data_IF_396375774756
#
_entry.id   IF_396375774756
#
_cell.length_a   1.000
_cell.length_b   1.000
_cell.length_c   1.000
_cell.angle_alpha   90.00
_cell.angle_beta   90.00
_cell.angle_gamma   90.00
#
_symmetry.space_group_name_H-M   'P 1'
#
loop_
_entity.id
_entity.type
_entity.pdbx_description
1 polymer ?
#
# COMPACT_ATOMS: atom_id res chain seq x y z
N UNK A 1 46.73 0.42 35.04
CA UNK A 1 45.32 0.25 35.41
C UNK A 1 44.40 -0.03 33.89
N UNK A 2 43.94 -1.56 33.72
CA UNK A 2 43.33 -2.06 32.82
C UNK A 2 41.97 -1.79 32.47
N UNK A 3 41.42 -0.61 31.99
CA UNK A 3 40.24 0.09 31.64
C UNK A 3 39.06 -1.46 30.70
N UNK A 4 38.57 -1.94 31.74
CA UNK A 4 37.66 -3.08 30.78
C UNK A 4 36.73 -2.10 30.35
N UNK A 5 36.67 -2.61 28.93
CA UNK A 5 35.70 -1.72 28.20
C UNK A 5 34.44 -2.12 28.95
N UNK A 6 33.57 -0.70 28.51
CA UNK A 6 31.95 -0.69 28.95
C UNK A 6 31.27 -1.89 28.13
N UNK A 7 30.60 -2.29 29.31
CA UNK A 7 29.61 -3.87 28.53
C UNK A 7 28.53 -3.12 27.46
N UNK A 8 28.87 -4.03 26.67
CA UNK A 8 27.88 -3.25 25.57
C UNK A 8 26.39 -3.23 26.08
N UNK A 9 25.85 -1.67 25.37
CA UNK A 9 24.16 -1.49 25.61
C UNK A 9 23.17 -2.67 25.43
N UNK A 10 22.46 -3.05 26.11
CA UNK A 10 21.23 -3.97 25.60
C UNK A 10 20.60 -3.59 24.30
N UNK A 11 19.96 -4.31 23.71
CA UNK A 11 19.23 -4.03 22.50
C UNK A 11 17.99 -3.14 22.70
N UNK A 12 17.76 -2.58 21.92
CA UNK A 12 15.74 -2.49 22.02
C UNK A 12 15.61 -3.68 21.26
N UNK A 13 14.01 -4.09 22.19
CA UNK A 13 13.47 -5.46 21.14
C UNK A 13 11.94 -4.98 21.67
N UNK A 14 11.40 -4.54 20.51
CA UNK A 14 9.68 -4.55 20.31
C UNK A 14 9.38 -5.67 19.92
N UNK A 15 7.54 -6.16 20.58
CA UNK A 15 6.87 -6.85 19.65
C UNK A 15 5.81 -6.59 19.62
N UNK A 16 5.00 -6.94 18.24
CA UNK A 16 3.43 -6.68 18.53
C UNK A 16 3.16 -7.65 17.25
N UNK A 17 2.03 -8.05 17.53
CA UNK A 17 0.71 -8.96 16.94
C UNK A 17 0.14 -7.79 15.80
N UNK A 18 0.23 -8.34 14.85
CA UNK A 18 -0.54 -7.73 13.82
C UNK A 18 -1.76 -9.05 12.84
N UNK A 19 -2.73 -8.47 12.86
CA UNK A 19 -3.82 -9.41 12.11
C UNK A 19 -3.57 -9.78 10.62
N UNK A 20 -2.52 -10.28 10.26
CA UNK A 20 -2.29 -10.79 8.95
C UNK A 20 -1.20 -12.21 8.47
N UNK A 21 -1.15 -12.73 7.35
CA UNK A 21 -0.19 -13.50 7.82
C UNK A 21 1.15 -12.88 6.97
N UNK A 22 2.35 -13.52 7.20
CA UNK A 22 4.28 -13.00 7.02
C UNK A 22 4.02 -12.59 6.08
N UNK A 23 3.82 -12.89 4.80
CA UNK A 23 3.97 -12.76 3.80
C UNK A 23 3.50 -11.09 3.39
N UNK A 24 2.01 -10.73 3.96
CA UNK A 24 1.37 -9.79 4.21
C UNK A 24 1.89 -9.29 5.15
N UNK A 25 2.22 -9.00 5.95
CA UNK A 25 3.10 -8.48 6.90
C UNK A 25 4.67 -7.91 6.37
N UNK A 26 5.24 -8.50 5.90
CA UNK A 26 6.56 -8.44 5.76
C UNK A 26 6.34 -6.97 4.05
N UNK A 27 5.72 -7.27 3.63
CA UNK A 27 4.95 -6.53 1.94
C UNK A 27 4.69 -5.24 2.29
N UNK A 28 3.74 -4.87 3.77
CA UNK A 28 3.70 -4.08 4.37
C UNK A 28 4.54 -3.20 5.14
N UNK A 29 4.97 -4.01 5.99
CA UNK A 29 6.95 -3.05 6.31
C UNK A 29 7.94 -2.45 5.76
N UNK A 30 7.71 -3.09 4.26
CA UNK A 30 8.72 -3.16 2.90
C UNK A 30 8.27 -2.49 2.41
N UNK A 31 7.66 -2.60 1.34
CA UNK A 31 6.95 -2.05 0.14
C UNK A 31 6.01 -0.99 0.09
N UNK A 32 5.43 -1.06 0.98
CA UNK A 32 4.48 0.14 1.49
C UNK A 32 4.60 1.04 2.88
N UNK A 33 6.16 0.66 3.22
CA UNK A 33 6.57 1.71 4.47
C UNK A 33 6.53 3.58 4.42
N UNK A 34 6.19 3.45 3.09
CA UNK A 34 5.80 5.07 2.64
C UNK A 34 4.29 5.97 3.27
N UNK A 35 3.48 4.42 3.11
CA UNK A 35 1.89 4.29 3.68
C UNK A 35 2.02 4.59 5.06
N UNK A 36 2.47 4.17 6.03
CA UNK A 36 2.77 4.15 7.51
C UNK A 36 3.54 4.75 8.10
N UNK A 37 4.75 5.09 7.74
CA UNK A 37 6.00 5.89 8.27
C UNK A 37 5.26 7.06 8.11
N UNK A 38 5.36 7.55 9.75
CA UNK A 38 4.88 8.68 10.28
C UNK A 38 5.84 10.23 10.20
N UNK A 39 6.03 10.24 8.59
CA UNK A 39 6.83 11.36 7.79
C UNK A 39 6.40 12.89 8.80
N UNK A 40 5.62 13.21 9.33
CA UNK A 40 5.03 14.17 9.95
C UNK A 40 5.97 14.42 11.31
N UNK A 41 6.27 13.28 11.97
CA UNK A 41 6.63 13.69 12.94
C UNK A 41 8.45 13.06 12.89
N UNK A 42 8.67 11.97 12.47
CA UNK A 42 10.06 10.96 11.95
C UNK A 42 10.35 11.40 10.76
N UNK A 43 10.52 12.82 10.17
CA UNK A 43 11.27 12.97 8.82
C UNK A 43 12.71 13.40 8.85
N UNK A 44 13.34 13.80 8.17
CA UNK A 44 14.54 14.12 7.45
C UNK A 44 14.61 15.60 7.00
N UNK A 45 13.06 15.76 5.62
CA UNK A 45 13.17 16.64 5.16
C UNK A 45 11.54 17.23 5.96
N UNK A 46 10.81 17.25 6.76
CA UNK A 46 9.49 17.24 7.41
C UNK A 46 8.45 16.89 6.49
N UNK A 47 7.53 17.21 6.52
CA UNK A 47 6.15 16.73 5.99
C UNK A 47 6.45 17.32 4.12
N UNK A 48 5.49 15.96 3.92
CA UNK A 48 5.39 16.02 1.91
C UNK A 48 6.43 15.51 1.36
N UNK A 49 7.62 14.89 1.95
CA UNK A 49 8.65 13.83 1.70
C UNK A 49 7.75 12.36 1.43
N UNK A 50 8.47 11.24 0.98
CA UNK A 50 7.99 9.98 1.03
C UNK A 50 9.32 9.13 1.47
N UNK A 51 9.24 7.99 1.82
CA UNK A 51 10.06 6.83 2.35
C UNK A 51 10.11 5.51 1.73
N UNK A 52 11.28 4.82 1.37
CA UNK A 52 10.88 3.54 0.25
C UNK A 52 12.31 2.99 0.67
N UNK A 53 12.20 1.46 0.10
CA UNK A 53 13.53 0.62 -0.32
C UNK A 53 13.30 0.99 -1.47
N UNK A 54 14.70 1.50 -1.88
CA UNK A 54 14.98 1.41 -3.36
C UNK A 54 16.85 0.98 -3.53
N UNK A 55 17.02 0.10 -4.56
CA UNK A 55 18.54 -0.26 -4.83
C UNK A 55 19.09 -0.55 -3.19
N UNK A 56 18.37 -1.28 -2.44
CA UNK A 56 18.93 -2.21 -1.44
C UNK A 56 19.43 -1.22 -0.32
N UNK A 57 18.71 0.41 -0.15
CA UNK A 57 18.17 1.05 0.66
C UNK A 57 17.21 1.70 1.29
N UNK A 58 17.23 2.00 2.44
CA UNK A 58 15.90 2.61 2.66
C UNK A 58 16.12 4.11 2.60
N UNK A 59 15.38 5.00 1.87
CA UNK A 59 15.80 6.34 1.31
C UNK A 59 14.52 7.46 1.87
N UNK A 60 14.69 8.50 1.94
CA UNK A 60 13.63 9.71 2.30
C UNK A 60 13.85 10.71 1.04
N UNK A 61 12.96 10.97 0.44
CA UNK A 61 12.66 11.90 -0.94
C UNK A 61 11.87 12.82 -0.45
N UNK A 62 12.30 14.24 -0.22
CA UNK A 62 11.44 15.52 0.13
C UNK A 62 10.59 15.65 -1.42
N UNK A 63 9.97 16.61 -0.97
CA UNK A 63 8.94 17.12 -2.16
C UNK A 63 9.48 17.74 -3.01
N UNK A 64 10.95 18.07 -3.12
CA UNK A 64 11.99 18.84 -4.03
C UNK A 64 12.87 18.31 -5.03
N UNK A 65 12.65 16.97 -4.03
CA UNK A 65 13.54 15.95 -4.90
C UNK A 65 14.80 15.84 -4.21
N UNK A 66 15.50 16.52 -3.36
CA UNK A 66 16.25 15.99 -2.47
C UNK A 66 16.07 14.38 -1.99
N UNK A 67 17.69 13.64 -1.54
CA UNK A 67 17.29 12.11 -1.63
C UNK A 67 18.11 12.00 -0.34
N UNK A 68 17.81 11.69 0.88
CA UNK A 68 18.63 10.90 2.19
C UNK A 68 18.48 9.91 2.43
N UNK A 69 19.57 8.89 1.90
CA UNK A 69 19.72 7.57 2.93
C UNK A 69 19.35 6.97 4.54
N UNK A 70 18.47 6.59 4.76
CA UNK A 70 18.43 6.23 6.13
C UNK A 70 19.47 5.25 6.75
N UNK A 71 19.26 4.06 5.72
CA UNK A 71 20.48 3.30 5.29
C UNK A 71 20.60 1.91 4.57
N UNK A 72 21.26 1.20 4.58
CA UNK A 72 21.49 -0.14 3.86
C UNK A 72 20.98 -1.05 4.24
N UNK A 73 20.42 -1.70 2.98
CA UNK A 73 19.68 -3.14 3.95
C UNK A 73 20.73 -4.21 3.73
N UNK A 74 21.21 -5.22 4.83
CA UNK A 74 21.57 -5.82 5.35
C UNK A 74 21.80 -7.22 4.89
N UNK A 75 20.08 -7.53 5.05
CA UNK A 75 18.86 -8.65 5.44
C UNK A 75 18.14 -8.70 4.31
N UNK A 76 17.65 -9.26 3.33
CA UNK A 76 16.08 -9.17 2.59
C UNK A 76 16.11 -10.99 2.30
N UNK A 77 14.91 -11.23 3.38
CA UNK A 77 14.12 -12.33 3.38
C UNK A 77 12.63 -12.10 3.58
N UNK A 78 11.72 -12.56 2.14
CA UNK A 78 10.28 -12.08 2.05
C UNK A 78 9.83 -13.14 3.12
N UNK A 79 8.50 -12.60 3.79
CA UNK A 79 7.59 -13.33 4.66
C UNK A 79 8.84 -13.48 6.13
N UNK A 80 9.72 -13.26 6.09
CA UNK A 80 11.07 -13.87 7.03
C UNK A 80 11.54 -12.36 7.69
N UNK A 81 12.21 -12.28 6.87
CA UNK A 81 13.01 -10.59 8.11
C UNK A 81 13.58 -9.52 7.10
N UNK A 82 13.93 -8.34 7.34
CA UNK A 82 14.53 -7.46 6.85
C UNK A 82 15.24 -6.82 7.90
N UNK A 83 16.67 -6.77 7.43
CA UNK A 83 17.58 -5.87 8.45
C UNK A 83 18.42 -4.80 7.30
N UNK A 84 18.88 -3.45 8.27
CA UNK A 84 19.38 -2.88 7.91
C UNK A 84 19.84 -2.16 8.13
N UNK A 85 21.22 -0.47 8.06
CA UNK A 85 21.94 0.03 8.68
C UNK A 85 20.97 1.39 9.42
N UNK A 86 21.17 1.50 9.92
CA UNK A 86 20.11 2.94 10.88
C UNK A 86 20.67 4.19 11.10
N UNK A 87 20.73 5.36 9.88
CA UNK A 87 21.11 6.43 10.60
C UNK A 87 20.31 7.55 9.53
N UNK A 88 18.86 7.84 10.06
CA UNK A 88 18.34 9.11 9.29
C UNK A 88 18.85 10.67 9.62
N UNK A 89 19.17 10.94 8.38
CA UNK A 89 19.78 11.94 8.51
C UNK A 89 21.22 12.21 9.22
N UNK A 90 21.53 11.05 9.55
CA UNK A 90 23.02 11.41 10.97
C UNK A 90 24.32 11.21 9.07
N UNK A 91 25.43 11.20 10.15
CA UNK A 91 26.87 10.56 9.02
C UNK A 91 26.81 9.40 8.68
N UNK A 92 27.40 8.50 7.31
CA UNK A 92 27.41 7.30 7.63
C UNK A 92 28.43 6.20 8.15
N UNK A 93 29.03 6.94 9.33
CA UNK A 93 29.92 6.54 9.42
C UNK A 93 29.41 5.97 11.37
N UNK A 94 28.09 6.53 11.81
CA UNK A 94 27.28 6.68 12.90
C UNK A 94 26.35 6.22 12.35
N UNK A 95 26.22 4.93 12.70
CA UNK A 95 25.11 4.03 12.57
C UNK A 95 24.52 3.05 13.55
N UNK A 96 23.52 2.74 13.76
CA UNK A 96 22.94 1.65 14.64
C UNK A 96 22.19 0.10 13.21
N UNK A 97 21.88 -0.74 13.60
CA UNK A 97 21.10 -1.86 13.03
C UNK A 97 20.07 -2.10 13.62
N UNK A 98 19.06 -1.93 12.57
CA UNK A 98 17.67 -2.58 13.16
C UNK A 98 17.67 -3.87 12.07
N UNK A 99 16.60 -4.66 12.59
CA UNK A 99 16.83 -5.52 12.20
C UNK A 99 14.98 -6.07 12.54
N UNK A 100 14.07 -6.59 11.89
CA UNK A 100 12.43 -7.03 11.81
C UNK A 100 12.20 -8.68 11.32
N UNK A 101 11.70 -9.45 12.24
CA UNK A 101 11.65 -10.61 11.69
C UNK A 101 10.17 -10.76 11.88
N UNK A 102 9.39 -11.68 11.08
CA UNK A 102 8.30 -11.84 11.36
C UNK A 102 7.49 -13.10 11.27
N UNK A 103 7.17 -13.68 12.15
CA UNK A 103 6.88 -15.01 12.48
C UNK A 103 5.38 -15.53 12.75
N UNK A 104 5.05 -16.56 11.88
CA UNK A 104 3.44 -17.19 12.05
C UNK A 104 2.93 -17.66 14.02
N UNK A 105 1.70 -16.67 14.19
CA UNK A 105 0.98 -17.41 15.07
C UNK A 105 -0.53 -17.24 15.47
N UNK A 106 -0.34 -18.70 15.72
CA UNK A 106 -1.80 -18.57 14.83
C UNK A 106 -2.42 -18.23 13.47
N UNK A 107 -3.40 -17.04 13.64
CA UNK A 107 -4.08 -16.35 12.07
C UNK A 107 -3.02 -15.38 12.27
N UNK A 108 -2.53 -14.69 13.21
CA UNK A 108 -1.63 -13.43 13.28
C UNK A 108 -0.02 -13.67 12.82
N UNK A 109 1.00 -12.25 12.79
CA UNK A 109 1.95 -12.32 12.73
C UNK A 109 2.85 -11.71 14.30
N UNK A 110 3.45 -12.73 14.72
CA UNK A 110 4.33 -11.65 15.64
C UNK A 110 5.25 -10.99 15.07
N UNK A 111 5.58 -9.74 14.76
CA UNK A 111 6.73 -8.77 14.74
C UNK A 111 7.79 -8.56 15.68
N UNK A 112 8.91 -8.79 15.67
CA UNK A 112 9.95 -8.54 16.42
C UNK A 112 10.16 -7.29 15.92
N UNK A 113 11.12 -5.89 16.20
CA UNK A 113 12.22 -5.15 16.07
C UNK A 113 13.12 -5.26 16.56
N UNK A 114 14.68 -5.54 16.82
CA UNK A 114 15.89 -5.62 17.32
C UNK A 114 16.41 -4.30 16.94
N UNK A 115 16.99 -3.62 18.18
CA UNK A 115 17.74 -2.37 17.55
C UNK A 115 19.00 -2.39 18.12
N UNK A 116 20.14 -2.47 17.30
CA UNK A 116 21.67 -3.11 18.06
C UNK A 116 22.56 -1.74 17.20
N UNK A 117 23.80 -1.71 18.26
CA UNK A 117 24.75 -0.87 17.39
C UNK A 117 25.35 0.16 18.20
N UNK A 118 24.68 0.52 19.09
CA UNK A 118 24.86 2.11 19.70
C UNK A 118 26.34 2.18 20.14
N UNK A 119 27.40 1.57 20.37
CA UNK A 119 29.23 2.01 20.50
C UNK A 119 29.46 3.14 19.45
N UNK A 120 28.82 2.94 18.19
CA UNK A 120 29.20 3.62 17.39
C UNK A 120 28.59 5.30 17.67
N UNK A 121 27.50 4.93 18.50
CA UNK A 121 27.45 6.92 18.73
C UNK A 121 28.56 7.20 19.73
N UNK A 122 28.32 8.50 19.75
CA UNK A 122 29.33 9.63 20.46
C UNK A 122 28.64 9.31 21.88
N UNK A 123 27.56 9.60 22.04
CA UNK A 123 26.48 9.14 23.59
C UNK A 123 25.85 8.25 22.91
N UNK A 124 26.67 6.43 23.63
CA UNK A 124 25.36 5.57 23.19
C UNK A 124 24.30 5.48 23.97
N UNK A 125 24.10 5.85 25.46
CA UNK A 125 22.92 5.72 25.99
C UNK A 125 21.82 6.84 25.75
N UNK A 126 22.44 7.78 25.39
CA UNK A 126 21.00 9.16 24.50
C UNK A 126 20.91 8.71 23.37
N UNK A 127 21.43 8.44 23.10
CA UNK A 127 20.80 7.69 21.53
C UNK A 127 20.18 6.35 21.57
N UNK A 128 20.13 5.20 22.20
CA UNK A 128 19.44 4.36 22.87
C UNK A 128 18.19 4.88 23.34
N UNK A 129 18.38 5.54 24.70
CA UNK A 129 17.06 6.12 25.20
C UNK A 129 15.89 7.24 24.08
N UNK A 130 16.66 7.70 23.37
CA UNK A 130 16.01 8.76 21.99
C UNK A 130 14.89 7.42 21.00
N UNK A 131 15.64 6.48 20.72
CA UNK A 131 14.91 5.32 20.26
C UNK A 131 14.08 4.71 20.35
N UNK A 132 14.59 3.77 21.72
CA UNK A 132 13.70 3.19 22.26
C UNK A 132 12.24 4.08 22.69
N UNK A 133 11.97 5.30 23.01
CA UNK A 133 10.96 5.85 22.87
C UNK A 133 9.98 6.00 21.72
N UNK A 134 10.88 6.22 20.39
CA UNK A 134 10.04 6.63 18.73
C UNK A 134 9.77 5.20 18.72
N UNK A 135 10.40 4.03 19.01
CA UNK A 135 10.20 2.57 18.36
C UNK A 135 8.28 2.58 18.61
N UNK A 136 7.63 2.27 19.68
CA UNK A 136 6.18 2.44 20.05
C UNK A 136 5.31 3.25 18.90
N UNK A 137 5.81 4.51 18.76
CA UNK A 137 5.01 4.75 17.65
C UNK A 137 4.91 4.81 16.61
N UNK A 138 6.21 4.32 16.32
CA UNK A 138 6.23 3.88 14.65
C UNK A 138 5.49 2.49 14.54
N UNK A 139 5.68 1.79 15.47
CA UNK A 139 4.99 0.27 15.39
C UNK A 139 3.45 0.63 15.18
N UNK A 140 3.04 1.41 16.53
CA UNK A 140 1.87 1.72 16.43
C UNK A 140 0.79 1.84 15.17
N UNK A 141 1.75 2.73 14.45
CA UNK A 141 1.11 3.23 13.57
C UNK A 141 0.90 1.97 12.32
N UNK A 142 2.39 0.96 12.10
CA UNK A 142 2.54 0.20 11.53
C UNK A 142 1.04 -0.52 11.31
N UNK A 143 1.43 -1.16 13.05
CA UNK A 143 -0.31 -1.79 13.40
C UNK A 143 -1.68 -1.77 13.02
N UNK A 144 -1.95 -0.35 13.36
CA UNK A 144 -2.91 -0.07 12.79
C UNK A 144 -3.34 0.54 10.81
N UNK A 145 -1.94 0.26 10.12
CA UNK A 145 -2.14 -0.14 8.96
C UNK A 145 -2.50 -1.38 8.64
N UNK A 146 -1.66 -1.93 9.29
CA UNK A 146 -2.15 -3.50 8.77
C UNK A 146 -3.27 -4.03 9.47
N UNK A 147 -4.22 -3.24 10.53
CA UNK A 147 -5.41 -3.60 11.01
C UNK A 147 -6.50 -3.23 9.83
N UNK A 148 -5.86 -1.68 9.97
CA UNK A 148 -7.45 -1.25 8.97
C UNK A 148 -7.24 -1.85 7.38
N UNK A 149 -6.18 -2.50 7.23
CA UNK A 149 -6.21 -3.81 5.64
C UNK A 149 -5.35 -2.31 4.67
N UNK A 150 -4.70 -2.86 4.25
CA UNK A 150 -4.33 -2.21 2.87
C UNK A 150 -5.57 -2.21 1.86
N UNK A 151 -5.92 -1.52 0.93
CA UNK A 151 -7.06 -1.61 0.17
C UNK A 151 -7.20 -2.80 -0.32
N UNK A 152 -5.78 -3.50 -0.36
CA UNK A 152 -5.63 -4.42 -1.09
C UNK A 152 -5.58 -5.91 -0.03
N UNK A 153 -5.81 -5.86 1.31
CA UNK A 153 -5.91 -7.00 2.33
C UNK A 153 -7.57 -7.72 2.67
N UNK A 154 -7.81 -7.43 2.55
CA UNK A 154 -9.39 -7.89 2.41
C UNK A 154 -9.75 -8.52 1.03
N UNK A 155 -8.48 -8.68 0.41
CA UNK A 155 -8.67 -9.92 -1.31
C UNK A 155 -9.60 -8.80 -2.15
N UNK A 156 -9.80 -7.60 -2.61
CA UNK A 156 -10.53 -7.05 -3.07
C UNK A 156 -9.60 -6.87 -4.17
N UNK A 157 -10.67 -7.25 -5.81
CA UNK A 157 -10.03 -6.51 -6.95
C UNK A 157 -10.56 -5.18 -7.68
N UNK A 158 -9.74 -4.07 -7.93
CA UNK A 158 -10.26 -3.31 -7.65
C UNK A 158 -9.73 -2.79 -9.88
N UNK A 159 -11.22 -2.90 -10.70
CA UNK A 159 -11.10 -2.71 -11.97
C UNK A 159 -11.62 -1.37 -12.42
N UNK A 160 -11.25 -0.54 -13.78
CA UNK A 160 -11.69 0.09 -14.31
C UNK A 160 -12.16 0.04 -15.62
N UNK A 161 -13.29 -0.24 -16.11
CA UNK A 161 -14.22 -0.33 -17.15
C UNK A 161 -14.25 0.84 -17.54
N UNK A 162 -13.42 1.00 -19.22
CA UNK A 162 -13.67 1.89 -19.52
C UNK A 162 -14.02 2.04 -21.00
N UNK A 163 -15.51 2.39 -21.50
CA UNK A 163 -16.67 2.28 -22.37
C UNK A 163 -16.88 3.18 -23.21
N UNK A 164 -16.60 2.29 -24.93
CA UNK A 164 -16.77 3.23 -25.83
C UNK A 164 -17.69 2.67 -26.91
N UNK A 165 -18.34 3.82 -27.86
CA UNK A 165 -19.49 3.24 -28.76
C UNK A 165 -18.79 2.22 -29.19
N UNK A 166 -19.32 0.85 -29.86
CA UNK A 166 -18.84 -0.35 -30.48
C UNK A 166 -19.51 -0.36 -31.75
N UNK A 167 -18.93 -1.18 -32.56
CA UNK A 167 -19.40 -0.99 -34.08
C UNK A 167 -20.91 -1.36 -34.18
N UNK A 168 -21.43 -1.67 -33.45
CA UNK A 168 -23.20 -1.70 -33.41
C UNK A 168 -24.08 -0.13 -32.71
N UNK A 169 -22.97 0.69 -32.34
CA UNK A 169 -23.40 2.22 -31.70
C UNK A 169 -24.27 3.10 -33.20
N UNK A 170 -25.22 3.79 -32.70
CA UNK A 170 -25.52 5.00 -33.45
C UNK A 170 -24.40 6.32 -33.33
N UNK A 171 -24.13 6.52 -34.39
CA UNK A 171 -23.80 7.40 -34.40
C UNK A 171 -24.11 9.05 -34.15
N UNK A 172 -23.26 10.27 -33.08
CA UNK A 172 -23.97 10.99 -32.18
C UNK A 172 -24.77 10.84 -31.25
N UNK A 173 -25.57 12.13 -31.16
CA UNK A 173 -26.33 12.32 -29.44
C UNK A 173 -27.24 11.21 -29.37
N UNK A 174 -27.66 10.06 -30.34
CA UNK A 174 -28.65 9.14 -30.72
C UNK A 174 -28.47 7.96 -29.58
N UNK A 175 -26.80 7.44 -29.01
CA UNK A 175 -26.20 6.44 -27.92
C UNK A 175 -27.06 6.74 -27.00
N UNK A 176 -27.38 7.78 -26.45
CA UNK A 176 -28.34 7.54 -25.10
C UNK A 176 -29.55 7.07 -25.10
N UNK A 177 -30.15 7.52 -26.32
CA UNK A 177 -31.78 6.97 -26.82
C UNK A 177 -31.76 5.84 -27.23
N UNK A 178 -30.59 5.03 -27.27
CA UNK A 178 -30.85 3.78 -27.83
C UNK A 178 -31.17 2.84 -26.90
N UNK A 179 -32.56 2.00 -27.00
CA UNK A 179 -32.90 1.26 -26.44
C UNK A 179 -31.85 -0.20 -25.56
N UNK A 180 -30.67 -0.35 -26.20
CA UNK A 180 -29.32 -0.84 -25.71
C UNK A 180 -28.77 -0.02 -24.69
N UNK A 181 -28.76 1.04 -24.92
CA UNK A 181 -28.16 1.89 -23.27
C UNK A 181 -29.23 1.13 -22.37
N UNK A 182 -30.25 1.25 -22.19
CA UNK A 182 -30.92 0.27 -21.20
C UNK A 182 -30.59 -1.07 -20.53
N UNK A 183 -29.60 -1.55 -21.31
CA UNK A 183 -28.83 -3.08 -21.18
C UNK A 183 -28.09 -2.79 -20.68
N UNK A 184 -27.35 -1.73 -20.78
CA UNK A 184 -26.01 -1.06 -19.57
C UNK A 184 -26.51 -0.65 -18.55
N UNK A 185 -27.46 0.30 -18.54
CA UNK A 185 -28.00 0.37 -17.05
C UNK A 185 -27.94 -0.37 -16.38
N UNK A 186 -29.03 -1.63 -16.58
CA UNK A 186 -29.24 -2.62 -16.14
C UNK A 186 -28.32 -3.79 -15.55
N UNK A 187 -27.29 -3.43 -16.43
CA UNK A 187 -25.61 -4.41 -15.88
C UNK A 187 -25.27 -3.04 -14.93
N UNK A 188 -24.93 -2.16 -14.80
CA UNK A 188 -24.43 -1.41 -13.33
C UNK A 188 -25.71 -1.49 -12.48
N UNK A 189 -26.84 -1.79 -12.71
CA UNK A 189 -27.59 -2.02 -11.20
C UNK A 189 -27.35 -3.25 -10.85
N UNK A 190 -26.96 -4.02 -11.73
CA UNK A 190 -26.75 -5.63 -11.01
C UNK A 190 -25.51 -5.41 -10.58
N UNK A 191 -24.12 -4.70 -10.58
CA UNK A 191 -23.26 -4.46 -10.15
C UNK A 191 -23.59 -3.73 -8.65
N UNK A 192 -24.41 -2.48 -8.76
CA UNK A 192 -24.41 -1.81 -7.34
C UNK A 192 -25.32 -3.26 -6.56
N UNK A 193 -25.90 -3.48 -7.12
CA UNK A 193 -26.77 -4.82 -6.02
C UNK A 193 -26.30 -6.15 -4.88
N UNK A 194 -25.46 -6.04 -6.32
CA UNK A 194 -24.12 -7.01 -5.76
C UNK A 194 -23.02 -6.27 -4.77
N UNK A 195 -23.15 -5.34 -4.75
CA UNK A 195 -21.88 -4.66 -3.77
C UNK A 195 -20.59 -4.29 -4.87
N UNK A 196 -20.58 -4.82 -5.93
CA UNK A 196 -19.28 -4.20 -6.84
C UNK A 196 -19.42 -2.59 -7.32
N UNK A 197 -20.22 -2.01 -7.81
CA UNK A 197 -20.14 -1.09 -8.17
C UNK A 197 -19.90 0.40 -7.23
N UNK A 198 -18.43 0.63 -7.29
CA UNK A 198 -17.86 2.40 -6.99
C UNK A 198 -18.69 3.31 -7.77
N UNK A 199 -18.40 3.22 -8.73
CA UNK A 199 -18.81 4.57 -9.16
C UNK A 199 -19.28 4.44 -10.69
N UNK A 200 -20.04 4.81 -11.58
CA UNK A 200 -19.86 4.78 -12.86
C UNK A 200 -20.81 5.91 -13.50
N UNK A 201 -19.94 6.27 -14.68
CA UNK A 201 -20.53 7.80 -15.20
C UNK A 201 -19.89 7.76 -16.51
N UNK A 202 -20.33 8.85 -17.38
CA UNK A 202 -19.71 9.65 -19.26
C UNK A 202 -18.82 10.35 -18.65
N UNK A 203 -17.55 10.36 -19.78
CA UNK A 203 -16.78 11.02 -19.47
C UNK A 203 -16.94 12.16 -20.59
N UNK A 204 -17.03 13.41 -19.88
CA UNK A 204 -17.39 14.40 -20.12
C UNK A 204 -16.73 15.09 -21.57
N UNK A 205 -15.55 15.04 -21.65
CA UNK A 205 -14.20 15.37 -22.58
C UNK A 205 -14.66 14.59 -23.99
N UNK A 206 -15.08 12.73 -24.07
CA UNK A 206 -15.44 12.31 -25.04
C UNK A 206 -16.40 11.91 -25.17
N UNK A 207 -17.56 12.52 -26.09
CA UNK A 207 -18.68 11.92 -26.39
C UNK A 207 -19.00 10.41 -26.58
N UNK A 208 -19.87 9.74 -25.66
CA UNK A 208 -20.00 8.38 -26.14
C UNK A 208 -19.43 7.62 -25.16
N UNK A 209 -17.83 7.55 -24.70
CA UNK A 209 -17.23 7.35 -23.45
C UNK A 209 -17.65 7.19 -21.98
N UNK A 210 -17.73 6.40 -21.41
CA UNK A 210 -17.77 6.23 -19.79
C UNK A 210 -16.41 5.35 -19.14
N UNK A 211 -17.44 5.05 -18.38
CA UNK A 211 -15.91 4.97 -16.96
C UNK A 211 -17.07 4.20 -15.53
N UNK A 212 -16.48 2.92 -15.50
CA UNK A 212 -16.82 2.23 -14.29
C UNK A 212 -15.68 1.79 -13.69
N UNK A 213 -16.16 2.05 -12.33
CA UNK A 213 -15.16 1.65 -11.27
C UNK A 213 -15.78 0.11 -10.58
N UNK A 214 -15.61 -0.90 -10.46
CA UNK A 214 -15.99 -1.67 -9.70
C UNK A 214 -14.69 -2.10 -8.55
N UNK A 215 -15.34 -2.41 -7.74
CA UNK A 215 -14.87 -3.30 -6.43
C UNK A 215 -14.75 -5.03 -6.60
N UNK A 216 -14.51 -6.18 -6.57
CA UNK A 216 -14.49 -7.14 -6.68
C UNK A 216 -14.03 -8.05 -4.88
N UNK A 217 -14.92 -8.83 -4.45
CA UNK A 217 -14.31 -9.31 -3.35
C UNK A 217 -13.10 -10.42 -3.70
N UNK A 218 -12.07 -10.78 -2.98
CA UNK A 218 -10.87 -11.47 -3.52
C UNK A 218 -9.89 -10.78 -4.63
N UNK A 219 -8.74 -11.34 -4.07
CA UNK A 219 -7.11 -10.44 -4.69
C UNK A 219 -7.18 -10.96 -6.45
N UNK A 220 -7.94 -11.91 -7.06
CA UNK A 220 -7.54 -12.71 -8.07
C UNK A 220 -8.89 -12.54 -8.83
N UNK A 221 -9.42 -11.34 -9.23
CA UNK A 221 -10.98 -11.25 -9.72
C UNK A 221 -10.73 -10.98 -10.95
N UNK A 222 -9.75 -10.15 -11.27
CA UNK A 222 -9.44 -9.96 -12.74
C UNK A 222 -10.43 -10.51 -13.56
N UNK A 223 -10.30 -12.01 -13.53
CA UNK A 223 -10.77 -12.85 -14.67
C UNK A 223 -11.93 -12.69 -14.81
N UNK A 224 -12.55 -12.37 -13.34
CA UNK A 224 -13.99 -12.50 -12.90
C UNK A 224 -14.61 -10.90 -13.61
N UNK A 225 -13.93 -10.14 -13.01
CA UNK A 225 -14.28 -8.62 -13.67
C UNK A 225 -14.40 -8.75 -15.40
N UNK A 226 -13.18 -9.40 -16.07
CA UNK A 226 -13.95 -9.53 -17.42
C UNK A 226 -14.65 -10.12 -17.99
N UNK A 227 -15.10 -11.29 -17.63
CA UNK A 227 -16.14 -11.68 -17.91
C UNK A 227 -17.62 -11.07 -17.47
N UNK A 228 -18.14 -10.54 -16.06
CA UNK A 228 -18.82 -9.26 -16.07
C UNK A 228 -19.09 -8.40 -17.06
N UNK A 229 -17.65 -7.34 -17.21
CA UNK A 229 -17.37 -6.58 -18.20
C UNK A 229 -18.03 -7.04 -19.93
N UNK A 230 -17.89 -7.98 -20.25
CA UNK A 230 -17.57 -8.72 -21.81
C UNK A 230 -18.62 -9.87 -21.87
N UNK A 231 -19.08 -10.44 -21.24
CA UNK A 231 -20.14 -11.37 -21.11
C UNK A 231 -22.08 -10.99 -20.52
N UNK A 232 -21.14 -10.67 -19.20
CA UNK A 232 -22.89 -10.11 -18.75
C UNK A 232 -23.36 -8.35 -18.91
N UNK A 233 -22.38 -7.80 -19.30
CA UNK A 233 -23.37 -6.82 -20.05
C UNK A 233 -23.78 -6.98 -21.24
N UNK A 234 -25.00 -7.09 -22.05
CA UNK A 234 -25.33 -7.14 -22.89
C UNK A 234 -24.80 -6.31 -24.18
N UNK A 235 -24.89 -5.37 -23.33
CA UNK A 235 -24.69 -3.66 -24.64
C UNK A 235 -23.47 -4.28 -25.17
N UNK A 236 -21.86 -5.00 -24.72
CA UNK A 236 -21.04 -4.79 -24.95
C UNK A 236 -21.36 -6.28 -25.65
N UNK A 237 -21.55 -7.48 -25.39
CA UNK A 237 -21.71 -8.78 -25.42
C UNK A 237 -22.56 -8.32 -27.21
N UNK A 238 -23.26 -8.11 -27.11
CA UNK A 238 -23.96 -7.01 -28.76
C UNK A 238 -23.25 -5.94 -29.25
N UNK A 239 -22.23 -6.08 -29.21
CA UNK A 239 -21.36 -5.04 -29.67
C UNK A 239 -21.51 -3.33 -29.92
N UNK A 240 -22.89 -3.02 -28.84
CA UNK A 240 -22.76 -1.56 -28.69
C UNK A 240 -22.19 -0.97 -27.79
N UNK A 241 -21.38 -1.14 -26.99
CA UNK A 241 -20.19 -0.65 -26.34
C UNK A 241 -19.20 -1.60 -26.81
N UNK A 242 -17.77 -1.33 -26.73
CA UNK A 242 -16.37 -2.10 -26.41
C UNK A 242 -16.10 -1.83 -25.38
N UNK A 243 -15.68 -2.57 -24.82
CA UNK A 243 -15.22 -2.27 -22.98
C UNK A 243 -13.73 -2.96 -23.18
N UNK A 244 -12.22 -1.75 -22.31
CA UNK A 244 -11.04 -1.82 -21.60
C UNK A 244 -11.53 -2.38 -20.73
N UNK A 245 -11.04 -3.51 -19.81
CA UNK A 245 -10.80 -3.69 -18.57
C UNK A 245 -9.62 -3.60 -17.92
N UNK A 246 -9.13 -2.47 -16.80
CA UNK A 246 -8.04 -2.17 -16.10
C UNK A 246 -7.65 -2.40 -15.01
N UNK A 247 -6.86 -3.63 -14.34
CA UNK A 247 -6.85 -3.53 -12.87
C UNK A 247 -6.40 -2.19 -12.66
N UNK A 248 -7.00 -1.96 -11.22
CA UNK A 248 -6.17 -0.32 -10.59
C UNK A 248 -6.23 -0.95 -9.36
N UNK A 249 -4.74 0.28 -8.91
CA UNK A 249 -3.94 -0.07 -7.87
C UNK A 249 -4.85 1.07 -7.03
N UNK A 250 -5.45 1.26 -6.07
CA UNK A 250 -6.20 1.76 -5.51
C UNK A 250 -4.86 3.04 -4.35
N UNK A 251 -4.25 3.68 -4.59
CA UNK A 251 -3.20 4.31 -3.74
C UNK A 251 -3.71 5.14 -2.39
N UNK A 252 -5.18 5.26 -2.34
CA UNK A 252 -5.66 6.15 -1.36
C UNK A 252 -7.13 5.92 -1.22
N UNK A 253 -8.31 5.76 -0.50
CA UNK A 253 -9.08 5.50 -0.85
C UNK A 253 -9.87 6.33 0.91
N UNK A 254 -10.70 7.19 0.34
CA UNK A 254 -11.71 7.49 1.72
C UNK A 254 -12.42 7.03 2.09
N UNK A 255 -12.23 6.90 3.98
CA UNK A 255 -13.04 6.04 4.16
C UNK A 255 -14.96 5.90 3.82
N UNK A 256 -15.38 4.73 3.76
CA UNK A 256 -16.80 4.79 3.40
C UNK A 256 -17.52 5.86 4.29
N UNK A 257 -18.64 6.80 3.82
CA UNK A 257 -19.31 7.91 4.98
C UNK A 257 -20.22 6.68 4.84
N UNK A 258 -20.42 6.64 6.29
CA UNK A 258 -21.19 5.36 6.86
C UNK A 258 -22.75 6.27 6.69
N UNK A 259 -23.60 5.42 6.40
CA UNK A 259 -24.76 5.59 6.05
C UNK A 259 -25.99 5.09 7.27
#
# INVERSE_FOLDING_TARGET
MSTVPPSPLPPIRREILVDTDPATAFEVFTDRIGQWWPLEDLSVYGTGGTVGFTDGRLVERSETGEVTAWGTVTRWEPAGAVAFTWHPGGPPGQFSNVEVTFAAVDSQTLVTLTHTGWERFTDPAAARAEYDEGWPVVLGRYREHTAHGSPDADGETWVALLHRPGPAAPEGAALFDDPRFEEHLSFLIRMRDAGYLVAAGSLSDVPGEGMTILRLPGSDQLGRATELATKEDSSVAGGFFTVTVRPWQVALQSPALGR
#
